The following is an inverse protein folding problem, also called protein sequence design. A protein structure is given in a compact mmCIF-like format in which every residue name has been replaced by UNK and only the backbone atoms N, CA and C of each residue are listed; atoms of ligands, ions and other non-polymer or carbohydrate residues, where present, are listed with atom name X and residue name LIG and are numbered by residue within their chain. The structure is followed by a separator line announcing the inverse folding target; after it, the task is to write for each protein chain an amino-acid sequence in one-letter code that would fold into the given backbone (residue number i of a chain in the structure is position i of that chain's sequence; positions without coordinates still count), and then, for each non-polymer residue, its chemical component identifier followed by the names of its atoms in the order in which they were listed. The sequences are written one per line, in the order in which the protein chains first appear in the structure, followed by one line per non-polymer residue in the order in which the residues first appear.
data_IF_446085352023
#
_entry.id   IF_446085352023
#
_cell.length_a   1.000
_cell.length_b   1.000
_cell.length_c   1.000
_cell.angle_alpha   90.00
_cell.angle_beta   90.00
_cell.angle_gamma   90.00
#
_symmetry.space_group_name_H-M   'P 1'
#
loop_
_entity.id
_entity.type
_entity.pdbx_description
1 polymer ?
#
# COMPACT_ATOMS: atom_id res chain seq x y z
N UNK A 1 -7.47 -20.72 26.35
CA UNK A 1 -7.70 -19.60 25.68
C UNK A 1 -7.38 -20.03 24.00
N UNK A 2 -8.60 -20.45 23.48
CA UNK A 2 -8.42 -20.95 21.76
C UNK A 2 -8.32 -18.89 21.37
N UNK A 3 -6.97 -19.35 20.73
CA UNK A 3 -6.73 -17.71 19.38
C UNK A 3 -8.07 -17.67 18.90
N UNK A 4 -8.66 -16.35 18.97
CA UNK A 4 -9.33 -16.34 17.90
C UNK A 4 -8.56 -16.08 16.49
N UNK A 5 -8.95 -16.81 16.01
CA UNK A 5 -8.30 -16.50 14.59
C UNK A 5 -9.16 -15.51 13.75
N UNK A 6 -8.16 -14.30 13.87
CA UNK A 6 -7.82 -12.62 13.24
C UNK A 6 -9.49 -13.31 12.27
N UNK A 7 -10.35 -13.36 12.14
CA UNK A 7 -11.45 -13.32 10.96
C UNK A 7 -10.77 -12.41 10.07
N UNK A 8 -9.80 -12.76 8.87
CA UNK A 8 -9.78 -10.95 8.24
C UNK A 8 -11.38 -11.04 7.12
N UNK A 9 -11.80 -9.57 7.40
CA UNK A 9 -12.55 -9.30 6.89
C UNK A 9 -12.42 -8.86 5.59
N UNK A 10 -12.06 -9.52 4.93
CA UNK A 10 -12.01 -9.16 3.11
C UNK A 10 -13.28 -7.77 3.14
N UNK A 11 -12.67 -6.45 3.11
CA UNK A 11 -13.93 -5.77 2.76
C UNK A 11 -12.98 -5.30 1.66
N UNK A 12 -13.93 -4.83 0.26
CA UNK A 12 -14.24 -4.86 -0.86
C UNK A 12 -14.01 -2.95 -1.02
N UNK A 13 -13.08 -2.24 -1.30
CA UNK A 13 -13.35 -0.39 -1.33
C UNK A 13 -14.92 -0.16 -2.47
N UNK A 14 -15.25 -1.00 -3.26
CA UNK A 14 -16.42 -0.96 -3.77
C UNK A 14 -17.58 -1.11 -3.24
N UNK A 15 -17.68 -1.61 -2.10
CA UNK A 15 -18.91 -2.16 -1.53
C UNK A 15 -18.91 -1.37 -0.09
N UNK A 16 -17.52 -0.62 0.49
CA UNK A 16 -17.52 0.83 1.80
C UNK A 16 -18.58 1.41 0.55
N UNK A 17 -17.46 2.14 -0.39
CA UNK A 17 -18.26 3.15 -1.64
C UNK A 17 -20.03 3.13 -1.63
N UNK A 18 -20.63 2.31 -1.90
CA UNK A 18 -21.60 1.77 -2.25
C UNK A 18 -22.89 1.93 -0.67
N UNK A 19 -21.64 1.36 0.53
CA UNK A 19 -22.79 1.45 1.33
C UNK A 19 -22.26 3.05 1.67
N UNK A 20 -21.55 3.85 2.00
CA UNK A 20 -21.44 5.32 1.71
C UNK A 20 -22.36 5.86 1.65
N UNK A 21 -22.55 5.66 -0.05
CA UNK A 21 -23.64 5.60 -1.27
C UNK A 21 -25.31 6.04 -0.02
N UNK A 22 -25.74 4.34 0.53
CA UNK A 22 -27.03 4.48 1.41
C UNK A 22 -26.60 5.09 2.66
N UNK A 23 -25.59 5.10 3.13
CA UNK A 23 -25.56 5.93 4.61
C UNK A 23 -25.85 7.38 4.30
N UNK A 24 -25.27 8.05 3.50
CA UNK A 24 -25.46 9.30 3.52
C UNK A 24 -27.06 10.00 2.91
N UNK A 25 -27.38 9.16 2.20
CA UNK A 25 -28.96 9.46 1.65
C UNK A 25 -28.89 11.13 1.07
N UNK A 26 -29.57 10.78 -0.18
CA UNK A 26 -30.38 12.33 -0.74
C UNK A 26 -29.11 13.60 -1.39
N UNK A 27 -27.99 13.41 -0.98
CA UNK A 27 -27.04 14.69 -1.43
C UNK A 27 -27.79 15.13 -2.66
N UNK A 28 -28.52 15.73 -2.47
CA UNK A 28 -28.97 16.82 -3.92
C UNK A 28 -27.87 17.52 -5.05
N UNK A 29 -27.07 17.32 -4.87
CA UNK A 29 -25.84 17.92 -5.07
C UNK A 29 -24.94 16.88 -5.31
N UNK A 30 -24.77 15.62 -5.40
CA UNK A 30 -24.31 14.39 -6.37
C UNK A 30 -24.76 14.00 -7.32
N UNK A 31 -24.55 14.79 -8.48
CA UNK A 31 -24.84 14.12 -9.68
C UNK A 31 -24.71 12.82 -10.61
N UNK A 32 -24.01 12.19 -9.67
CA UNK A 32 -23.71 10.96 -10.35
C UNK A 32 -24.40 9.96 -9.42
N UNK A 33 -24.96 9.72 -8.04
CA UNK A 33 -25.07 8.73 -7.26
C UNK A 33 -26.14 9.02 -6.54
N UNK A 34 -27.29 7.96 -6.39
CA UNK A 34 -28.32 8.13 -5.83
C UNK A 34 -28.76 7.23 -4.78
N UNK A 35 -29.55 7.27 -3.72
CA UNK A 35 -30.17 6.68 -2.69
C UNK A 35 -31.61 6.99 -3.01
N UNK A 36 -32.50 6.12 -3.59
CA UNK A 36 -33.76 5.91 -3.58
C UNK A 36 -34.32 5.15 -3.89
N UNK A 37 -35.76 4.71 -3.04
CA UNK A 37 -36.90 3.17 -3.24
C UNK A 37 -35.97 2.32 -2.54
N UNK A 38 -35.01 2.15 -1.30
CA UNK A 38 -34.55 1.48 -1.00
C UNK A 38 -33.52 0.94 -1.80
N UNK A 39 -32.92 1.37 -2.78
CA UNK A 39 -31.86 0.97 -3.89
C UNK A 39 -31.19 2.36 -4.26
N UNK A 40 -29.56 1.81 -4.48
CA UNK A 40 -28.96 2.61 -5.18
C UNK A 40 -28.72 2.64 -6.40
N UNK A 41 -28.33 4.07 -6.99
CA UNK A 41 -28.45 3.94 -8.67
C UNK A 41 -27.50 4.88 -8.83
N UNK A 42 -26.58 4.22 -9.79
CA UNK A 42 -25.30 5.59 -10.19
C UNK A 42 -25.21 5.41 -11.46
N UNK A 43 -24.59 6.49 -12.31
CA UNK A 43 -24.72 6.42 -13.69
C UNK A 43 -22.92 5.49 -14.25
N UNK A 44 -22.85 5.38 -15.33
CA UNK A 44 -21.88 4.54 -16.26
C UNK A 44 -20.75 5.32 -15.79
N UNK A 45 -20.40 6.42 -15.82
CA UNK A 45 -19.24 7.34 -15.45
C UNK A 45 -18.98 7.47 -13.89
N UNK A 46 -20.26 7.03 -12.93
CA UNK A 46 -19.35 6.55 -11.46
C UNK A 46 -19.20 4.90 -11.37
N UNK A 47 -19.91 4.22 -12.42
CA UNK A 47 -19.55 2.71 -12.10
C UNK A 47 -18.23 2.62 -12.62
N UNK A 48 -17.72 3.35 -13.68
CA UNK A 48 -16.45 3.32 -14.27
C UNK A 48 -15.28 3.31 -13.15
N UNK A 49 -15.66 4.88 -12.27
CA UNK A 49 -14.71 5.14 -11.11
C UNK A 49 -14.83 4.11 -10.59
N UNK A 50 -16.08 3.78 -10.15
CA UNK A 50 -15.82 2.60 -8.79
C UNK A 50 -15.15 1.40 -8.74
N UNK A 51 -15.18 0.60 -10.36
CA UNK A 51 -14.56 -0.12 -10.51
C UNK A 51 -13.29 0.02 -11.20
N UNK A 52 -12.60 1.65 -11.89
CA UNK A 52 -11.41 1.64 -12.14
C UNK A 52 -11.72 1.03 -13.45
N UNK A 53 -12.09 1.05 -14.58
CA UNK A 53 -12.32 1.04 -15.97
C UNK A 53 -12.97 1.90 -16.51
N UNK A 54 -12.83 2.22 -18.19
CA UNK A 54 -13.28 3.15 -18.79
C UNK A 54 -15.03 2.52 -19.09
N UNK A 55 -15.83 4.24 -19.33
CA UNK A 55 -16.88 4.10 -19.48
C UNK A 55 -17.23 2.63 -20.47
N UNK A 56 -16.75 3.03 -21.38
CA UNK A 56 -16.65 1.88 -22.99
C UNK A 56 -16.93 0.53 -22.34
N UNK A 57 -15.91 0.09 -21.35
CA UNK A 57 -15.83 -0.94 -20.69
C UNK A 57 -17.32 -1.52 -20.02
N UNK A 58 -17.47 -0.27 -18.93
CA UNK A 58 -18.95 -0.51 -18.76
C UNK A 58 -20.03 -0.71 -19.73
N UNK A 59 -19.91 0.19 -20.36
CA UNK A 59 -21.19 -0.25 -21.55
C UNK A 59 -21.11 -1.97 -22.27
N UNK A 60 -20.39 -2.05 -22.74
CA UNK A 60 -19.87 -3.33 -23.35
C UNK A 60 -20.30 -4.25 -22.22
N UNK A 61 -20.18 -4.62 -20.68
CA UNK A 61 -20.28 -4.97 -19.81
C UNK A 61 -21.98 -5.04 -19.73
N UNK A 62 -22.42 -4.08 -19.55
CA UNK A 62 -23.83 -3.70 -19.91
C UNK A 62 -24.58 -4.20 -20.65
N UNK A 63 -24.65 -3.95 -22.07
CA UNK A 63 -24.69 -4.55 -23.30
C UNK A 63 -25.09 -6.23 -23.38
N UNK A 64 -23.58 -6.77 -22.64
CA UNK A 64 -23.37 -7.87 -22.34
C UNK A 64 -24.41 -8.86 -21.31
N UNK A 65 -24.75 -8.14 -20.15
CA UNK A 65 -25.65 -8.32 -19.32
C UNK A 65 -27.31 -8.75 -20.01
N UNK A 66 -27.50 -7.77 -20.68
CA UNK A 66 -28.89 -7.43 -21.56
C UNK A 66 -29.08 -8.84 -22.39
N UNK A 67 -27.94 -9.23 -23.30
CA UNK A 67 -27.92 -10.11 -24.20
C UNK A 67 -27.73 -11.55 -23.73
N UNK A 68 -27.27 -11.68 -22.32
CA UNK A 68 -27.50 -12.85 -22.09
C UNK A 68 -28.58 -13.10 -21.19
N UNK A 69 -29.65 -12.00 -21.08
CA UNK A 69 -30.43 -12.13 -20.12
C UNK A 69 -30.97 -12.30 -18.45
N UNK A 70 -29.37 -11.91 -18.30
CA UNK A 70 -29.18 -12.10 -16.85
C UNK A 70 -29.87 -11.18 -15.94
N UNK A 71 -30.30 -9.55 -16.64
CA UNK A 71 -30.80 -8.89 -16.29
C UNK A 71 -31.81 -8.25 -17.36
N UNK A 72 -33.19 -7.72 -16.65
CA UNK A 72 -34.10 -6.62 -17.78
C UNK A 72 -33.95 -5.58 -17.70
N UNK A 73 -33.32 -4.55 -18.89
CA UNK A 73 -33.73 -3.48 -19.14
C UNK A 73 -34.43 -2.11 -18.02
N UNK A 74 -36.14 -2.45 -18.48
CA UNK A 74 -37.03 -1.83 -17.65
C UNK A 74 -37.05 -1.87 -16.04
N UNK A 75 -36.27 -2.86 -15.78
CA UNK A 75 -36.23 -2.98 -14.45
C UNK A 75 -34.87 -2.69 -13.68
N UNK A 76 -33.79 -2.38 -14.37
CA UNK A 76 -32.74 -1.75 -14.10
C UNK A 76 -32.28 -0.04 -13.70
N UNK A 77 -32.86 0.15 -15.08
CA UNK A 77 -32.39 1.40 -15.65
C UNK A 77 -33.50 2.38 -15.51
N UNK A 78 -33.37 3.85 -14.74
CA UNK A 78 -34.01 4.68 -14.39
C UNK A 78 -33.22 5.88 -15.21
N UNK A 79 -34.23 7.18 -15.88
CA UNK A 79 -33.78 8.65 -16.19
C UNK A 79 -33.94 9.38 -15.48
N UNK A 80 -32.94 9.75 -15.02
CA UNK A 80 -32.62 10.94 -13.75
C UNK A 80 -32.33 12.19 -14.07
N UNK A 81 -33.59 13.17 -14.63
CA UNK A 81 -33.40 14.60 -14.92
C UNK A 81 -32.04 15.42 -14.07
N UNK A 82 -31.00 15.61 -14.10
CA UNK A 82 -29.71 16.61 -13.93
C UNK A 82 -30.11 17.73 -14.39
N UNK A 83 -30.14 18.98 -13.58
CA UNK A 83 -30.08 20.43 -14.01
C UNK A 83 -28.30 20.59 -13.79
N UNK A 84 -27.68 20.84 -14.18
CA UNK A 84 -25.87 21.65 -14.49
C UNK A 84 -25.58 23.20 -14.68
N UNK A 85 -25.19 24.05 -13.77
CA UNK A 85 -24.93 25.04 -14.37
C UNK A 85 -23.42 25.37 -15.18
N UNK A 86 -23.55 25.19 -16.07
CA UNK A 86 -22.20 25.33 -16.68
C UNK A 86 -22.17 26.73 -17.54
N UNK A 87 -21.04 27.83 -16.82
CA UNK A 87 -21.34 29.04 -16.99
C UNK A 87 -21.89 29.67 -16.54
N UNK A 88 -22.84 30.42 -17.11
CA UNK A 88 -24.21 31.73 -17.24
C UNK A 88 -25.76 30.51 -17.12
N UNK A 89 -25.56 29.05 -17.76
CA UNK A 89 -26.97 28.62 -18.35
C UNK A 89 -26.95 27.23 -17.27
N UNK A 90 -28.73 27.15 -17.59
CA UNK A 90 -28.75 25.91 -16.50
C UNK A 90 -28.92 25.11 -17.85
N UNK A 91 -28.26 23.97 -17.93
CA UNK A 91 -28.96 22.83 -18.19
C UNK A 91 -28.88 21.69 -18.26
N UNK A 92 -30.09 21.16 -18.73
CA UNK A 92 -31.25 20.22 -17.73
C UNK A 92 -31.05 18.84 -18.67
N UNK A 93 -30.38 17.39 -18.48
CA UNK A 93 -29.78 16.57 -19.16
C UNK A 93 -30.77 14.99 -18.67
N UNK A 94 -31.39 14.38 -19.17
CA UNK A 94 -32.17 13.01 -18.59
C UNK A 94 -30.27 12.20 -18.80
N UNK A 95 -30.30 11.75 -17.67
CA UNK A 95 -29.12 10.45 -17.75
C UNK A 95 -29.65 9.49 -16.93
N UNK A 96 -29.18 8.35 -17.46
CA UNK A 96 -29.11 7.07 -17.58
C UNK A 96 -28.59 6.37 -16.38
N UNK A 97 -29.35 6.01 -14.83
CA UNK A 97 -28.53 5.63 -13.95
C UNK A 97 -29.38 3.94 -13.85
N UNK A 98 -27.82 3.30 -12.90
CA UNK A 98 -28.17 1.76 -12.97
C UNK A 98 -28.33 1.25 -11.65
N UNK A 99 -29.62 0.76 -11.49
CA UNK A 99 -29.86 0.22 -9.66
C UNK A 99 -28.75 -0.75 -9.35
N UNK A 100 -29.23 -1.28 -7.61
CA UNK A 100 -27.82 -2.31 -7.30
C UNK A 100 -27.64 -3.42 -8.08
N UNK A 101 -28.83 -4.03 -8.44
CA UNK A 101 -28.46 -5.56 -9.72
C UNK A 101 -27.47 -5.38 -10.39
N UNK A 102 -27.70 -4.49 -11.10
CA UNK A 102 -26.72 -3.92 -12.20
C UNK A 102 -25.22 -3.64 -11.92
N UNK A 103 -24.89 -2.65 -11.60
CA UNK A 103 -23.83 -2.59 -10.31
C UNK A 103 -23.26 -3.49 -10.18
N UNK A 104 -23.85 -4.41 -9.25
CA UNK A 104 -23.39 -5.79 -8.87
C UNK A 104 -22.58 -6.38 -9.96
N UNK A 105 -23.87 -7.25 -11.21
CA UNK A 105 -23.79 -7.61 -12.28
C UNK A 105 -22.31 -7.36 -12.81
N UNK A 106 -22.15 -5.66 -13.04
CA UNK A 106 -21.20 -5.49 -14.03
C UNK A 106 -20.18 -5.71 -12.80
N UNK A 107 -19.85 -5.41 -11.52
CA UNK A 107 -18.43 -5.65 -10.47
C UNK A 107 -17.79 -7.27 -11.12
N UNK A 108 -19.58 -8.07 -11.54
CA UNK A 108 -18.58 -9.37 -11.66
C UNK A 108 -17.77 -9.89 -13.16
N UNK A 109 -18.42 -9.10 -13.89
CA UNK A 109 -18.04 -8.56 -15.63
C UNK A 109 -16.51 -8.24 -15.42
N UNK A 110 -16.30 -7.41 -14.63
CA UNK A 110 -14.81 -6.39 -14.90
C UNK A 110 -13.84 -7.51 -14.42
N UNK A 111 -12.62 -7.34 -14.76
CA UNK A 111 -11.80 -8.02 -15.00
C UNK A 111 -10.37 -6.84 -14.41
N UNK A 112 -10.45 -6.60 -13.08
CA UNK A 112 -9.30 -5.94 -12.24
C UNK A 112 -9.12 -6.31 -10.90
N UNK A 113 -8.57 -5.93 -9.94
CA UNK A 113 -8.10 -6.37 -9.05
C UNK A 113 -9.47 -5.72 -7.66
N UNK A 114 -9.62 -4.21 -8.07
CA UNK A 114 -11.12 -4.04 -7.69
C UNK A 114 -12.10 -4.93 -7.42
N UNK A 115 -11.97 -5.23 -9.04
CA UNK A 115 -13.47 -6.01 -8.74
C UNK A 115 -13.36 -7.42 -8.65
N UNK A 116 -11.63 -8.07 -8.39
CA UNK A 116 -11.67 -9.25 -7.99
C UNK A 116 -11.48 -8.92 -6.35
N UNK A 117 -11.47 -7.97 -5.80
CA UNK A 117 -12.10 -8.01 -4.26
C UNK A 117 -13.43 -7.62 -4.26
N UNK A 118 -13.90 -6.83 -5.01
CA UNK A 118 -15.55 -7.24 -4.83
C UNK A 118 -16.59 -8.83 -4.59
N UNK A 119 -15.60 -9.11 -5.57
CA UNK A 119 -16.53 -10.65 -5.72
C UNK A 119 -15.42 -12.08 -4.78
N UNK A 120 -14.68 -11.23 -4.21
CA UNK A 120 -14.34 -11.94 -3.12
C UNK A 120 -15.21 -11.91 -2.18
N UNK A 121 -15.29 -10.89 -1.49
CA UNK A 121 -16.65 -9.91 -0.78
C UNK A 121 -17.91 -10.68 -0.61
N UNK A 122 -18.15 -10.32 -1.72
CA UNK A 122 -19.46 -11.05 -2.98
C UNK A 122 -19.73 -12.51 -1.80
N UNK A 123 -18.85 -13.50 -2.78
CA UNK A 123 -18.91 -14.91 -2.67
C UNK A 123 -18.34 -15.08 -0.77
N UNK A 124 -17.81 -14.10 -0.07
CA UNK A 124 -17.74 -14.25 1.63
C UNK A 124 -19.41 -14.14 2.05
N UNK A 125 -19.98 -13.25 1.43
CA UNK A 125 -21.40 -12.84 1.54
C UNK A 125 -22.47 -14.81 1.20
N UNK A 126 -22.16 -14.66 -0.43
CA UNK A 126 -23.18 -15.78 -0.65
C UNK A 126 -22.95 -17.38 0.14
N UNK A 127 -21.22 -17.31 0.60
CA UNK A 127 -21.26 -18.10 1.21
C UNK A 127 -21.74 -18.87 2.56
N UNK A 128 -21.71 -17.50 3.68
CA UNK A 128 -22.30 -17.23 4.77
C UNK A 128 -23.73 -17.26 4.92
N UNK A 129 -24.63 -16.76 4.19
CA UNK A 129 -25.62 -17.05 3.72
C UNK A 129 -25.99 -18.02 3.43
N UNK A 130 -25.46 -18.58 2.64
CA UNK A 130 -26.17 -20.72 1.92
C UNK A 130 -25.61 -21.28 3.22
N UNK A 131 -24.69 -21.05 4.37
CA UNK A 131 -24.29 -21.73 5.36
C UNK A 131 -24.86 -22.01 6.64
N UNK A 132 -25.10 -20.38 6.83
CA UNK A 132 -26.17 -19.77 8.18
C UNK A 132 -27.63 -19.09 7.59
N UNK A 133 -27.98 -19.38 6.81
CA UNK A 133 -29.36 -18.68 6.10
C UNK A 133 -29.27 -17.42 6.49
N UNK A 134 -28.65 -16.35 6.91
CA UNK A 134 -28.62 -15.21 7.09
C UNK A 134 -26.87 -14.17 6.81
N UNK A 135 -26.47 -12.76 6.54
CA UNK A 135 -25.88 -12.15 6.40
C UNK A 135 -25.93 -11.01 7.70
N UNK A 136 -24.58 -10.33 8.52
CA UNK A 136 -25.22 -9.37 9.37
C UNK A 136 -23.61 -8.75 9.14
N UNK A 137 -23.22 -7.81 8.95
CA UNK A 137 -22.10 -6.65 9.39
C UNK A 137 -22.48 -6.36 10.37
N UNK A 138 -22.23 -6.78 11.52
CA UNK A 138 -22.18 -6.65 13.10
C UNK A 138 -21.01 -5.31 13.17
N UNK A 139 -20.24 -4.98 12.42
CA UNK A 139 -19.34 -3.60 12.62
C UNK A 139 -20.24 -2.38 12.51
N UNK A 140 -20.89 -2.55 11.31
CA UNK A 140 -21.72 -1.83 10.70
C UNK A 140 -22.87 -1.13 11.43
N UNK A 141 -23.95 -2.11 11.96
CA UNK A 141 -24.62 -2.27 12.60
C UNK A 141 -24.65 -1.60 13.99
N UNK A 142 -23.12 -2.03 14.58
CA UNK A 142 -22.57 -1.15 15.96
C UNK A 142 -22.09 0.24 16.38
N UNK A 143 -21.87 0.65 14.79
CA UNK A 143 -21.43 1.72 14.43
C UNK A 143 -22.30 2.93 13.63
N UNK A 144 -23.40 2.45 13.70
CA UNK A 144 -24.88 3.68 13.37
C UNK A 144 -24.85 3.96 12.13
N UNK A 145 -24.44 2.45 11.09
CA UNK A 145 -24.78 1.93 9.79
C UNK A 145 -23.72 2.39 8.71
N UNK A 146 -22.68 3.20 9.79
CA UNK A 146 -21.28 3.26 9.00
C UNK A 146 -19.85 2.78 9.42
N UNK A 147 -19.02 2.10 8.34
CA UNK A 147 -17.28 1.68 9.62
C UNK A 147 -16.65 3.19 9.28
N UNK A 148 -16.82 3.77 8.94
CA UNK A 148 -15.81 5.29 8.98
C UNK A 148 -16.14 6.40 9.17
N UNK A 149 -16.73 6.28 10.56
CA UNK A 149 -16.94 6.80 11.93
C UNK A 149 -15.94 7.91 12.30
N UNK A 150 -15.88 8.72 13.08
CA UNK A 150 -14.62 9.42 13.88
C UNK A 150 -14.17 8.32 14.48
N UNK A 151 -14.58 7.20 15.69
CA UNK A 151 -14.02 6.42 16.28
C UNK A 151 -13.05 5.69 15.11
N UNK A 152 -13.50 5.70 13.76
CA UNK A 152 -12.69 4.84 13.36
C UNK A 152 -10.83 5.37 12.51
N UNK A 153 -11.31 6.96 12.14
CA UNK A 153 -10.40 7.89 11.64
C UNK A 153 -9.42 7.73 13.25
N UNK A 154 -9.89 8.13 14.15
CA UNK A 154 -9.12 8.51 15.53
C UNK A 154 -8.10 7.03 15.99
N UNK A 155 -8.47 6.01 15.52
CA UNK A 155 -7.90 4.76 15.75
C UNK A 155 -7.05 4.37 14.69
N UNK A 156 -7.15 5.04 13.34
CA UNK A 156 -6.17 5.31 12.56
C UNK A 156 -5.38 5.74 12.70
N UNK A 157 -5.54 7.16 13.01
CA UNK A 157 -4.72 7.87 13.89
C UNK A 157 -3.74 7.21 14.83
N UNK A 158 -3.69 7.18 15.70
CA UNK A 158 -3.33 5.89 17.22
C UNK A 158 -2.18 4.78 15.69
N UNK A 159 -3.47 4.38 15.32
CA UNK A 159 -2.23 3.31 14.75
C UNK A 159 -0.66 4.22 13.60
N UNK A 160 -1.32 5.07 12.64
CA UNK A 160 0.16 5.62 12.32
C UNK A 160 0.72 6.27 13.18
N UNK A 161 0.52 7.04 14.20
CA UNK A 161 1.34 7.46 15.46
C UNK A 161 1.97 5.86 16.35
N UNK A 162 1.77 4.93 16.30
CA UNK A 162 2.58 3.81 16.67
C UNK A 162 3.49 3.39 15.90
N UNK A 163 3.30 3.26 14.65
CA UNK A 163 3.90 3.07 13.11
C UNK A 163 5.33 4.14 13.48
N UNK A 164 4.89 5.28 13.82
CA UNK A 164 5.79 6.50 13.27
C UNK A 164 6.47 6.36 14.50
N UNK A 165 6.47 5.85 15.96
CA UNK A 165 7.06 5.35 16.80
C UNK A 165 7.82 4.04 17.28
N UNK A 166 7.58 3.31 16.05
CA UNK A 166 8.16 2.12 15.91
C UNK A 166 9.70 2.75 15.58
N UNK A 167 10.72 1.58 16.08
CA UNK A 167 12.13 1.07 15.62
C UNK A 167 12.21 0.57 14.33
N UNK A 168 11.13 -0.38 14.11
CA UNK A 168 11.04 -1.14 12.58
C UNK A 168 12.11 -0.37 11.40
N UNK A 169 12.81 -0.84 10.45
CA UNK A 169 12.72 -0.62 9.10
C UNK A 169 12.12 0.05 8.20
N UNK A 170 12.99 1.40 7.97
CA UNK A 170 11.89 2.63 7.27
C UNK A 170 11.04 1.86 6.26
N UNK A 171 11.33 0.82 5.59
CA UNK A 171 10.50 0.30 4.38
C UNK A 171 9.05 -0.27 4.91
N UNK A 172 9.35 -1.32 6.49
CA UNK A 172 8.28 -1.85 6.81
C UNK A 172 7.44 -0.77 7.71
N UNK A 173 7.50 0.89 8.29
CA UNK A 173 6.72 1.50 7.87
C UNK A 173 5.85 2.38 6.80
N UNK A 174 6.19 1.68 5.82
CA UNK A 174 5.69 2.64 4.48
C UNK A 174 4.87 1.28 4.35
N UNK A 175 4.65 -0.21 4.71
CA UNK A 175 4.31 -1.19 3.85
C UNK A 175 3.36 -1.23 5.49
N UNK A 176 3.17 -0.70 6.80
CA UNK A 176 2.59 -1.44 7.57
C UNK A 176 1.26 0.28 7.80
N UNK A 177 2.10 0.89 6.77
CA UNK A 177 0.73 2.30 6.44
C UNK A 177 -0.14 1.58 5.35
N UNK A 178 0.73 1.10 4.09
CA UNK A 178 0.06 0.23 3.45
C UNK A 178 -1.14 -0.72 3.85
N UNK A 179 -0.57 -1.48 4.72
CA UNK A 179 -2.01 -2.37 5.69
C UNK A 179 -2.84 -1.67 6.08
N UNK A 180 -2.76 -0.40 6.54
CA UNK A 180 -4.35 0.61 6.86
C UNK A 180 -4.80 0.64 5.92
N UNK A 181 -5.04 0.49 4.74
CA UNK A 181 -5.95 0.45 3.80
C UNK A 181 -7.00 -0.16 3.96
N UNK A 182 -8.32 0.29 3.48
CA UNK A 182 -9.51 0.18 3.91
C UNK A 182 -9.91 -1.11 3.13
N UNK A 183 -9.67 -1.63 2.37
CA UNK A 183 -9.69 -2.93 1.21
C UNK A 183 -8.06 -3.31 1.28
N UNK A 184 -7.43 -3.26 2.27
CA UNK A 184 -6.34 -4.83 2.43
C UNK A 184 -6.75 -5.93 2.50
N UNK A 185 -5.91 -6.06 1.66
CA UNK A 185 -5.83 -8.09 1.78
C UNK A 185 -4.28 -8.38 1.38
N UNK A 186 -3.82 -9.38 2.36
CA UNK A 186 -2.50 -10.06 2.34
C UNK A 186 -2.06 -10.67 0.70
N UNK A 187 -3.12 -11.12 0.59
CA UNK A 187 -3.21 -12.47 -0.34
C UNK A 187 -3.36 -11.43 -1.88
N UNK A 188 -3.47 -10.62 -2.03
CA UNK A 188 -3.84 -9.40 -3.41
C UNK A 188 -2.52 -9.93 -3.99
N UNK A 189 -2.91 -9.53 -5.33
CA UNK A 189 -1.13 -9.36 -6.20
C UNK A 189 -0.43 -7.99 -6.29
N UNK A 190 -1.43 -7.08 -6.06
CA UNK A 190 -1.17 -5.83 -5.85
C UNK A 190 -0.41 -5.36 -4.47
N UNK A 191 -0.75 -6.40 -3.31
CA UNK A 191 0.06 -6.09 -1.69
C UNK A 191 1.35 -6.83 -2.31
N UNK A 192 1.58 -7.96 -2.76
CA UNK A 192 2.82 -8.71 -2.95
C UNK A 192 3.56 -8.11 -4.27
N UNK A 193 3.06 -6.91 -5.11
CA UNK A 193 4.04 -6.16 -5.75
C UNK A 193 4.14 -5.14 -5.24
N UNK A 194 3.57 -4.82 -4.73
CA UNK A 194 4.00 -3.05 -3.56
C UNK A 194 4.83 -3.82 -2.32
N UNK A 195 4.92 -4.87 -1.94
CA UNK A 195 5.92 -5.02 -0.50
C UNK A 195 7.10 -5.41 -1.86
N UNK A 196 7.26 -6.10 -3.07
CA UNK A 196 8.17 -6.30 -3.86
C UNK A 196 9.09 -5.40 -4.38
N UNK A 197 8.34 -4.00 -4.09
CA UNK A 197 8.86 -3.14 -5.46
C UNK A 197 9.04 -1.59 -4.03
N UNK A 198 8.38 -1.91 -3.33
CA UNK A 198 8.68 -0.56 -2.34
C UNK A 198 10.03 -0.08 -1.95
N UNK A 199 10.71 -1.59 -1.42
CA UNK A 199 12.16 -1.28 -0.76
C UNK A 199 13.29 -0.92 -2.17
N UNK A 200 13.06 -1.20 -3.40
CA UNK A 200 13.41 -0.48 -4.68
C UNK A 200 13.52 0.52 -4.93
N UNK A 201 12.01 0.81 -4.64
CA UNK A 201 11.82 2.24 -5.13
C UNK A 201 12.27 2.98 -4.07
N UNK A 202 12.46 3.12 -2.76
CA UNK A 202 12.91 4.14 -1.95
C UNK A 202 14.69 3.68 -2.08
N UNK A 203 15.44 2.66 -2.59
CA UNK A 203 16.37 2.72 -2.70
C UNK A 203 17.12 3.72 -4.07
N UNK A 204 16.29 3.59 -4.92
CA UNK A 204 16.27 4.54 -5.94
C UNK A 204 16.25 5.56 -6.08
N UNK A 205 15.18 6.06 -5.76
CA UNK A 205 14.89 7.65 -5.47
C UNK A 205 16.09 8.32 -4.65
N UNK A 206 17.01 7.81 -3.35
CA UNK A 206 17.72 8.00 -2.27
C UNK A 206 19.41 8.39 -3.39
N UNK A 207 19.47 7.48 -3.87
CA UNK A 207 20.76 7.16 -4.63
C UNK A 207 20.99 6.38 -6.07
N UNK A 208 19.74 6.41 -7.00
CA UNK A 208 19.88 6.21 -8.39
C UNK A 208 20.30 4.30 -8.40
N UNK A 209 19.79 3.84 -7.75
CA UNK A 209 20.50 2.42 -7.97
C UNK A 209 19.33 1.59 -6.68
N UNK A 210 18.97 0.25 -7.22
CA UNK A 210 18.48 -0.66 -6.76
C UNK A 210 19.17 -1.43 -5.42
N UNK A 211 18.35 -1.87 -4.41
CA UNK A 211 19.01 -2.35 -3.29
C UNK A 211 20.37 -3.67 -3.54
N UNK A 212 20.01 -4.27 -4.78
CA UNK A 212 21.24 -5.25 -5.20
C UNK A 212 22.31 -4.57 -5.97
N UNK A 213 21.57 -3.62 -7.30
CA UNK A 213 22.70 -2.60 -7.62
C UNK A 213 23.99 -2.39 -6.59
N UNK A 214 23.34 -1.61 -5.56
CA UNK A 214 24.16 -0.45 -4.69
C UNK A 214 24.70 -1.38 -3.82
N UNK A 215 24.52 -2.84 -3.46
CA UNK A 215 25.16 -3.79 -2.65
C UNK A 215 26.26 -4.06 -4.33
N UNK A 216 25.90 -4.65 -4.88
CA UNK A 216 27.12 -5.33 -6.16
C UNK A 216 28.14 -3.49 -6.48
N UNK A 217 27.54 -2.53 -6.58
CA UNK A 217 28.39 -1.49 -6.75
C UNK A 217 29.37 -1.13 -5.69
N UNK A 218 28.94 -1.23 -4.18
CA UNK A 218 29.79 -0.57 -3.04
C UNK A 218 30.69 -1.99 -2.41
N UNK A 219 30.03 -3.40 -2.43
CA UNK A 219 31.19 -3.95 -1.96
C UNK A 219 31.93 -4.36 -2.63
N UNK A 220 33.40 -4.22 -1.84
CA UNK A 220 34.35 -3.93 -2.24
C UNK A 220 35.30 -4.43 -1.29
N UNK A 221 36.44 -5.17 -1.08
CA UNK A 221 37.15 -5.45 0.15
C UNK A 221 38.38 -5.06 0.02
N UNK A 222 38.99 -4.31 -1.11
CA UNK A 222 40.06 -3.47 -0.83
C UNK A 222 39.72 -1.85 -0.05
N UNK A 223 38.35 -1.85 0.35
CA UNK A 223 38.11 -0.44 1.01
C UNK A 223 37.79 -0.86 2.41
N UNK A 224 38.02 0.39 3.29
CA UNK A 224 37.60 0.18 4.52
C UNK A 224 35.99 -0.53 4.99
N UNK A 225 36.54 -1.60 5.73
CA UNK A 225 34.91 -2.00 6.40
C UNK A 225 34.24 -2.51 5.13
N UNK A 226 34.73 -2.89 3.76
CA UNK A 226 34.16 -3.33 2.76
C UNK A 226 33.42 -1.94 1.70
N UNK A 227 33.49 -0.92 2.26
CA UNK A 227 32.25 -0.30 1.53
C UNK A 227 31.35 0.19 2.75
N UNK A 228 31.05 -0.72 3.66
CA UNK A 228 29.87 -0.80 4.38
C UNK A 228 30.27 0.51 5.33
N UNK A 229 29.30 1.36 6.21
CA UNK A 229 29.13 2.89 6.48
C UNK A 229 28.39 2.12 7.88
N UNK A 230 27.86 0.74 8.03
CA UNK A 230 27.22 0.81 9.26
C UNK A 230 27.03 -1.09 8.87
N UNK A 231 27.25 -1.50 10.48
CA UNK A 231 26.54 -3.09 10.23
C UNK A 231 26.39 -3.22 11.90
N UNK A 232 25.98 -4.81 12.50
CA UNK A 232 25.05 -4.84 13.48
C UNK A 232 26.12 -4.75 14.91
N UNK A 233 27.25 -4.86 14.16
CA UNK A 233 28.36 -4.26 15.96
C UNK A 233 29.19 -3.29 15.56
N UNK A 234 28.71 -2.07 14.20
CA UNK A 234 29.87 -1.37 14.11
C UNK A 234 29.62 0.06 15.77
N UNK A 235 31.21 0.67 15.14
CA UNK A 235 31.68 0.43 14.69
C UNK A 235 32.81 -0.38 14.86
N UNK A 236 33.34 -0.76 16.24
CA UNK A 236 34.27 -1.53 16.79
C UNK A 236 34.42 -2.94 16.58
N UNK A 237 33.17 -3.69 16.52
CA UNK A 237 32.55 -4.81 15.53
C UNK A 237 33.06 -5.77 15.11
N UNK A 238 33.60 -7.07 14.67
CA UNK A 238 33.46 -7.83 13.30
C UNK A 238 32.21 -7.55 12.34
N UNK A 239 32.61 -7.00 10.91
CA UNK A 239 31.47 -7.86 10.08
C UNK A 239 31.57 -8.88 9.63
N UNK A 240 30.42 -9.85 9.76
CA UNK A 240 29.87 -10.79 9.58
C UNK A 240 28.94 -10.99 7.98
N UNK A 241 29.00 -12.17 7.77
CA UNK A 241 28.66 -12.96 6.57
C UNK A 241 27.00 -12.09 5.94
N UNK A 242 26.42 -12.27 7.13
CA UNK A 242 25.16 -11.30 7.03
C UNK A 242 24.72 -10.16 6.73
N UNK A 243 26.34 -9.32 7.30
CA UNK A 243 25.29 -7.61 6.67
C UNK A 243 26.10 -7.53 5.51
N UNK A 244 26.91 -7.96 4.95
CA UNK A 244 27.33 -7.45 3.49
C UNK A 244 26.33 -7.82 2.26
N UNK A 245 25.17 -8.47 2.89
CA UNK A 245 24.07 -8.80 1.73
C UNK A 245 23.04 -8.24 2.55
N UNK A 246 23.03 -6.58 3.07
CA UNK A 246 21.89 -5.59 4.02
C UNK A 246 22.85 -4.31 2.97
N UNK A 247 21.52 -4.09 1.73
CA UNK A 247 21.95 -2.67 1.46
C UNK A 247 21.77 -1.78 2.24
N UNK A 248 20.97 -1.66 2.84
CA UNK A 248 21.00 -0.41 3.87
C UNK A 248 22.62 -0.26 4.52
N UNK A 249 23.30 -1.25 5.06
CA UNK A 249 24.89 -1.04 5.29
C UNK A 249 25.83 -0.51 4.67
N UNK A 250 25.57 -0.05 3.36
CA UNK A 250 26.09 0.53 2.30
C UNK A 250 25.68 2.23 2.06
N UNK A 251 24.76 2.22 3.01
CA UNK A 251 24.58 3.84 2.99
C UNK A 251 25.36 4.47 3.64
N UNK A 252 25.70 6.07 2.99
CA UNK A 252 26.03 7.16 3.69
C UNK A 252 24.91 7.90 4.53
N UNK A 253 25.61 8.05 5.66
CA UNK A 253 24.52 9.07 6.53
C UNK A 253 23.83 10.11 6.04
N UNK A 254 23.94 10.63 4.78
CA UNK A 254 23.40 11.86 3.88
C UNK A 254 22.26 10.71 3.32
N UNK A 255 22.74 9.68 2.68
CA UNK A 255 21.61 9.06 2.17
C UNK A 255 20.40 8.02 3.25
N UNK A 256 21.05 7.77 4.36
CA UNK A 256 20.27 7.24 5.10
C UNK A 256 19.23 8.71 5.89
N UNK A 257 19.92 9.53 6.38
CA UNK A 257 18.70 10.99 6.50
C UNK A 257 17.69 11.22 5.57
N UNK A 258 18.09 11.10 4.17
CA UNK A 258 17.40 10.66 2.95
C UNK A 258 16.00 10.11 2.93
N UNK A 259 16.75 8.95 2.84
CA UNK A 259 15.61 8.00 3.28
C UNK A 259 14.33 8.17 4.79
N UNK A 260 15.21 8.50 5.85
CA UNK A 260 14.57 9.04 6.78
C UNK A 260 13.29 9.85 6.36
N UNK A 261 13.94 10.93 6.07
CA UNK A 261 13.12 12.32 6.03
C UNK A 261 11.57 11.47 4.49
N UNK A 262 12.24 10.75 3.80
CA UNK A 262 11.24 10.47 2.76
C UNK A 262 10.15 9.61 3.71
N UNK A 263 10.27 8.71 4.83
CA UNK A 263 9.74 8.01 5.16
C UNK A 263 8.62 8.73 5.88
N UNK A 264 9.14 9.72 7.15
CA UNK A 264 8.70 10.97 7.80
C UNK A 264 7.97 11.50 7.05
N UNK A 265 7.81 12.24 5.77
CA UNK A 265 7.03 12.86 5.30
C UNK A 265 5.87 12.37 4.27
N UNK A 266 6.02 10.66 4.63
CA UNK A 266 5.24 9.79 4.00
C UNK A 266 4.18 9.59 5.40
N UNK A 267 4.41 9.67 6.24
CA UNK A 267 3.87 9.25 7.08
C UNK A 267 2.55 10.53 7.66
N UNK A 268 3.56 11.76 7.65
CA UNK A 268 3.24 13.01 7.97
C UNK A 268 1.63 13.27 7.01
N UNK A 269 2.25 12.49 5.51
CA UNK A 269 0.89 12.76 4.41
C UNK A 269 -0.06 11.66 5.21
N UNK A 270 0.08 10.44 5.52
CA UNK A 270 -0.88 9.47 5.90
C UNK A 270 -1.56 10.42 7.18
N UNK A 271 -1.08 10.51 8.24
CA UNK A 271 -1.47 11.63 9.34
C UNK A 271 -2.53 12.47 8.92
N UNK A 272 -2.34 13.37 7.95
CA UNK A 272 -3.10 14.32 7.03
C UNK A 272 -4.45 13.79 6.61
N UNK A 273 -4.33 12.81 6.08
CA UNK A 273 -5.29 11.91 5.49
C UNK A 273 -6.26 11.28 6.52
N UNK A 274 -5.70 11.31 7.70
CA UNK A 274 -6.83 10.39 8.40
C UNK A 274 -7.16 11.66 9.27
N UNK A 275 -7.06 12.62 9.59
CA UNK A 275 -7.62 13.76 10.36
C UNK A 275 -8.49 14.58 9.95
N UNK A 276 -8.03 14.40 8.46
CA UNK A 276 -9.00 15.02 7.11
C UNK A 276 -10.18 14.34 6.89
N UNK A 277 -10.73 13.04 7.48
CA UNK A 277 -11.37 11.79 7.57
C UNK A 277 -11.26 11.43 5.76
N UNK A 278 -10.37 11.19 5.14
CA UNK A 278 -10.06 10.42 3.53
C UNK A 278 -9.55 8.98 3.81
N UNK A 279 -10.87 8.42 3.44
CA UNK A 279 -10.32 6.87 3.25
C UNK A 279 -9.63 6.78 2.32
N UNK A 280 -8.40 5.79 2.58
CA UNK A 280 -7.06 5.52 1.69
C UNK A 280 -7.41 4.07 0.89
N UNK A 281 -7.34 3.93 -0.07
CA UNK A 281 -7.48 2.34 -0.24
C UNK A 281 -5.82 1.55 -0.69
N UNK A 282 -5.59 0.52 -0.94
CA UNK A 282 -4.37 -0.40 -1.59
C UNK A 282 -3.66 0.49 -2.25
N UNK A 283 -4.71 1.10 -3.28
CA UNK A 283 -4.20 1.70 -4.75
C UNK A 283 -3.68 2.99 -4.33
N UNK A 284 -4.78 3.91 -3.77
CA UNK A 284 -4.36 4.83 -2.90
C UNK A 284 -3.00 5.06 -2.28
N UNK A 285 -2.26 4.26 -1.45
CA UNK A 285 -1.25 4.45 -1.29
C UNK A 285 -0.52 4.12 -1.90
N UNK A 286 -0.44 2.75 -2.99
CA UNK A 286 0.38 2.81 -3.88
C UNK A 286 0.78 3.91 -4.94
N UNK A 287 -0.39 4.79 -5.32
CA UNK A 287 -0.21 6.32 -6.05
C UNK A 287 0.39 7.14 -5.34
N UNK A 288 0.18 7.00 -4.28
CA UNK A 288 0.09 8.60 -3.61
C UNK A 288 2.34 8.08 -2.94
N UNK A 289 2.34 7.26 -3.13
CA UNK A 289 3.86 6.97 -2.82
C UNK A 289 5.06 7.40 -4.12
N UNK A 290 4.16 6.71 -5.41
CA UNK A 290 4.77 7.28 -7.01
C UNK A 290 4.86 8.59 -7.17
N UNK A 291 3.61 9.31 -6.78
CA UNK A 291 3.92 10.74 -6.62
C UNK A 291 4.52 11.85 -5.97
N UNK A 292 4.61 11.29 -4.69
CA UNK A 292 5.05 11.79 -3.24
C UNK A 292 7.25 11.65 -3.87
N UNK A 293 7.05 10.45 -4.61
CA UNK A 293 8.77 10.32 -4.58
C UNK A 293 9.35 10.84 -6.26
N UNK A 294 7.96 11.30 -6.88
CA UNK A 294 8.29 12.05 -8.34
C UNK A 294 8.02 13.96 -7.92
N UNK A 295 7.53 14.02 -6.97
CA UNK A 295 7.19 15.69 -6.38
C UNK A 295 8.97 16.35 -6.03
N UNK A 296 9.57 15.17 -5.32
CA UNK A 296 11.08 15.67 -4.64
C UNK A 296 11.86 15.62 -6.07
N UNK A 297 11.34 15.68 -7.19
CA UNK A 297 12.23 15.50 -8.57
C UNK A 297 13.29 14.16 -8.47
N UNK A 298 12.87 13.51 -7.61
CA UNK A 298 13.49 11.78 -7.64
C UNK A 298 13.10 11.22 -9.10
N UNK A 299 14.37 10.85 -9.49
CA UNK A 299 13.89 9.39 -10.56
C UNK A 299 12.95 8.19 -9.95
N UNK A 300 11.98 7.58 -10.58
CA UNK A 300 11.51 6.56 -10.02
C UNK A 300 11.68 5.76 -10.38
N UNK A 301 12.08 4.47 -9.59
CA UNK A 301 12.28 2.98 -10.61
C UNK A 301 11.14 2.52 -11.06
N UNK A 302 11.40 2.66 -12.97
CA UNK A 302 9.92 1.96 -13.78
C UNK A 302 10.47 0.41 -14.20
N UNK A 303 12.03 -0.07 -13.81
CA UNK A 303 12.20 -1.17 -14.08
C UNK A 303 12.58 -2.00 -12.89
N UNK A 304 12.57 -3.64 -13.38
CA UNK A 304 13.15 -4.68 -11.71
C UNK A 304 15.36 -4.21 -11.36
N UNK A 305 15.93 -3.39 -12.12
CA UNK A 305 17.15 -2.86 -11.88
C UNK A 305 17.52 -3.44 -13.27
N UNK A 306 19.02 -3.83 -13.12
CA UNK A 306 20.06 -4.22 -13.98
C UNK A 306 20.52 -5.52 -13.29
N UNK A 307 20.69 -5.68 -12.10
CA UNK A 307 21.51 -6.51 -11.31
C UNK A 307 20.10 -7.63 -10.44
N UNK A 308 20.36 -8.68 -10.31
CA UNK A 308 19.53 -9.51 -9.60
C UNK A 308 20.03 -9.36 -8.05
N UNK A 309 19.42 -9.91 -7.03
CA UNK A 309 19.57 -10.13 -5.99
C UNK A 309 20.62 -11.29 -5.64
N UNK A 310 20.49 -12.24 -6.11
CA UNK A 310 21.75 -13.13 -6.39
C UNK A 310 22.96 -12.67 -6.60
N UNK A 311 22.92 -12.04 -7.73
CA UNK A 311 24.83 -12.19 -8.32
C UNK A 311 25.25 -11.02 -7.47
N UNK A 312 24.13 -10.02 -6.66
CA UNK A 312 24.73 -8.88 -5.97
C UNK A 312 25.16 -9.88 -4.72
N UNK A 313 24.22 -10.54 -3.77
CA UNK A 313 24.84 -11.61 -2.63
C UNK A 313 26.22 -11.85 -3.10
N UNK A 314 26.07 -13.10 -4.12
CA UNK A 314 27.22 -13.81 -4.22
C UNK A 314 28.49 -13.00 -4.35
N UNK A 315 28.80 -11.78 -5.33
CA UNK A 315 29.04 -11.01 -5.23
C UNK A 315 30.43 -10.15 -3.76
N UNK A 316 28.91 -9.62 -3.06
CA UNK A 316 29.31 -9.23 -1.22
C UNK A 316 30.22 -10.52 -0.71
N UNK A 317 29.26 -11.98 -1.25
CA UNK A 317 29.57 -12.86 0.17
C UNK A 317 31.42 -12.99 -0.51
N UNK A 318 31.69 -13.08 -2.11
CA UNK A 318 33.09 -13.42 -2.54
C UNK A 318 34.22 -12.18 -1.87
N UNK A 319 33.46 -11.07 -1.82
CA UNK A 319 34.63 -9.66 -1.28
C UNK A 319 34.62 -9.83 0.49
N UNK A 320 33.69 -10.32 0.60
CA UNK A 320 34.01 -10.82 2.39
C UNK A 320 34.92 -11.52 2.82
N UNK A 321 34.69 -13.01 2.03
CA UNK A 321 36.10 -13.93 2.04
C UNK A 321 37.30 -13.29 2.07
N UNK A 322 37.63 -12.53 0.76
CA UNK A 322 38.63 -11.38 0.93
C UNK A 322 39.15 -10.69 2.01
N UNK A 323 37.93 -9.57 2.29
CA UNK A 323 38.11 -8.77 3.22
C UNK A 323 38.12 -9.73 4.90
N UNK A 324 37.55 -10.45 4.49
CA UNK A 324 38.02 -11.79 6.31
C UNK A 324 38.98 -11.53 6.77
N UNK A 325 39.95 -12.02 5.82
CA UNK A 325 41.67 -12.38 6.13
C UNK A 325 42.40 -10.79 6.58
N UNK A 326 41.52 -9.77 5.77
CA UNK A 326 42.72 -8.10 6.22
C UNK A 326 41.85 -8.06 7.67
N UNK A 327 40.27 -8.13 7.69
CA UNK A 327 39.63 -7.81 9.39
C UNK A 327 40.72 -8.51 10.42
N UNK A 328 40.61 -9.82 10.01
CA UNK A 328 40.94 -10.39 10.98
C UNK A 328 42.43 -10.40 11.44
N UNK A 329 43.42 -9.56 10.64
CA UNK A 329 44.85 -9.15 10.76
C UNK A 329 44.90 -8.07 11.67
N UNK A 330 43.85 -7.04 11.20
CA UNK A 330 43.65 -5.58 12.21
C UNK A 330 42.67 -5.41 13.57
N UNK A 331 41.57 -6.68 13.42
CA UNK A 331 40.95 -6.65 14.71
C UNK A 331 41.72 -6.83 15.72
N UNK A 332 41.47 -5.97 16.66
CA UNK A 332 42.04 -5.89 17.81
C UNK A 332 41.02 -6.76 19.11
N UNK A 333 40.99 -7.45 19.59
CA UNK A 333 39.89 -7.88 21.10
C UNK A 333 39.83 -6.99 22.43
N UNK A 334 38.96 -7.25 22.89
CA UNK A 334 38.45 -6.08 24.23
C UNK A 334 39.84 -6.61 24.77
N UNK A 335 40.32 -7.52 24.98
CA UNK A 335 41.38 -8.49 25.66
C UNK A 335 43.22 -7.77 25.06
N UNK A 336 42.97 -8.06 23.80
CA UNK A 336 44.43 -7.49 23.29
C UNK A 336 44.32 -5.68 23.37
N UNK A 337 43.33 -5.19 23.63
CA UNK A 337 43.36 -3.13 23.96
C UNK A 337 43.61 -3.61 25.36
N UNK A 338 42.55 -3.83 26.92
CA UNK A 338 43.30 -4.33 28.33
C UNK A 338 45.08 -4.37 28.24
N UNK A 339 45.22 -5.34 27.86
CA UNK A 339 47.06 -6.05 27.74
C UNK A 339 47.48 -4.65 27.38
N UNK A 340 47.51 -4.00 26.44
CA UNK A 340 48.20 -3.10 25.27
C UNK A 340 48.17 -1.86 26.33
N UNK A 341 46.65 -1.44 27.15
CA UNK A 341 46.74 -0.39 28.26
C UNK A 341 47.77 -0.34 29.60
N UNK A 342 47.40 -1.49 29.75
CA UNK A 342 48.53 -1.91 31.30
C UNK A 342 50.02 -1.86 30.94
N UNK A 343 50.40 -2.24 29.15
CA UNK A 343 51.89 -2.38 29.15
C UNK A 343 51.90 -0.96 29.01
N UNK A 344 51.27 -0.03 28.87
CA UNK A 344 51.53 1.29 28.33
C UNK A 344 51.83 2.14 29.81
N UNK A 345 50.36 1.80 30.65
CA UNK A 345 50.34 2.66 32.42
C UNK A 345 51.50 1.58 32.69
N UNK A 346 52.54 0.46 32.53
CA UNK A 346 53.38 0.23 33.20
C UNK A 346 54.20 0.63 32.83
N UNK A 347 55.01 1.18 31.65
CA UNK A 347 55.64 2.21 31.24
C UNK A 347 55.93 3.80 31.74
N UNK A 348 54.68 4.33 32.42
CA UNK A 348 54.30 5.35 32.82
C UNK A 348 55.07 5.38 34.59
#
# INVERSE_FOLDING_TARGET
MKKKKDKITIRSSAAEYLTYVASVGDQRDSIEMRYEDENIWLTQKMMATLYDVDVRTINEHIKKIYSDSELEEDSTIRNFRIVQTEGSRQVSRDTKHYNLQMIIAVGFKVNNERAVQFRKWANGIVKDYTIKGWVMDDERLKNGGSILTTEYFDRLLEQIREIRLSERRFYQKITDIYATALDYDRTSKTTKQFFAKVQNKMHYAVHGHTAAELIYERADADKPHMGLATWAAAPEGKIVKSDVSIAKNYLSEKEMRSLERIVSAYLDLAEDRAERHIPMTMEDWSKRLDLFLMADDREVLQDAGKITAEIAKAKAETEFEKYRVIQDRLFMSDFDKYMLELEENAKK
#
